data_IF_412318823667
#
_entry.id   IF_412318823667
#
_cell.length_a   1.000
_cell.length_b   1.000
_cell.length_c   1.000
_cell.angle_alpha   90.00
_cell.angle_beta   90.00
_cell.angle_gamma   90.00
#
_symmetry.space_group_name_H-M   'P 1'
#
loop_
_entity.id
_entity.type
_entity.pdbx_description
1 polymer ?
#
# COMPACT_ATOMS: atom_id res chain seq x y z
N UNK A 1 -62.30 12.47 14.54
CA UNK A 1 -63.89 11.62 14.26
C UNK A 1 -64.95 11.97 12.83
N UNK A 2 -64.91 10.23 12.54
CA UNK A 2 -65.47 9.99 11.32
C UNK A 2 -65.27 9.97 9.80
N UNK A 3 -65.21 9.34 8.98
CA UNK A 3 -65.13 7.77 9.03
C UNK A 3 -66.00 7.46 8.20
N UNK A 4 -65.70 6.44 7.24
CA UNK A 4 -66.11 5.40 6.44
C UNK A 4 -66.96 5.68 4.55
N UNK A 5 -66.84 5.10 4.13
CA UNK A 5 -66.53 3.30 3.96
C UNK A 5 -66.44 2.88 2.65
N UNK A 6 -66.12 1.84 1.93
CA UNK A 6 -66.73 1.01 0.74
C UNK A 6 -65.79 0.90 -0.24
N UNK A 7 -65.55 -0.24 -0.34
CA UNK A 7 -65.65 -1.98 -0.09
C UNK A 7 -65.68 -3.01 -1.41
N UNK A 8 -65.38 -4.13 -1.13
CA UNK A 8 -65.09 -5.60 -1.39
C UNK A 8 -64.14 -5.96 -2.44
N UNK A 9 -63.56 -6.70 -2.70
CA UNK A 9 -63.59 -8.05 -2.10
C UNK A 9 -62.44 -9.03 -2.58
N UNK A 10 -62.45 -9.75 -1.76
CA UNK A 10 -61.41 -10.88 -1.91
C UNK A 10 -61.70 -12.47 -3.02
N UNK A 11 -60.71 -13.17 -3.32
CA UNK A 11 -61.28 -14.67 -3.40
C UNK A 11 -60.03 -15.33 -3.02
N UNK A 12 -59.69 -16.17 -2.15
CA UNK A 12 -58.93 -17.31 -1.65
C UNK A 12 -59.47 -18.80 -2.58
N UNK A 13 -58.63 -19.24 -3.27
CA UNK A 13 -58.76 -20.76 -3.30
C UNK A 13 -57.06 -21.41 -3.15
N UNK A 14 -57.28 -22.23 -2.90
CA UNK A 14 -55.91 -23.39 -3.11
C UNK A 14 -56.69 -24.49 -3.95
N UNK A 15 -55.58 -25.40 -5.03
CA UNK A 15 -56.18 -26.87 -4.97
C UNK A 15 -55.13 -27.18 -6.10
N UNK A 16 -54.51 -28.12 -6.08
CA UNK A 16 -53.76 -29.51 -6.76
C UNK A 16 -53.44 -29.81 -7.84
N UNK A 17 -52.68 -31.08 -7.93
CA UNK A 17 -52.13 -31.33 -9.03
C UNK A 17 -52.53 -32.12 -10.02
N UNK A 18 -51.87 -31.82 -11.33
CA UNK A 18 -52.13 -33.39 -11.90
C UNK A 18 -50.67 -33.05 -13.04
N UNK A 19 -49.89 -34.61 -12.76
CA UNK A 19 -48.94 -34.48 -13.58
C UNK A 19 -49.22 -35.62 -15.10
N UNK A 20 -48.24 -34.60 -16.27
CA UNK A 20 -48.39 -35.23 -17.38
C UNK A 20 -46.93 -35.36 -17.58
N UNK A 21 -46.53 -36.31 -18.02
CA UNK A 21 -45.22 -36.92 -18.49
C UNK A 21 -44.97 -36.77 -19.65
N UNK A 22 -44.23 -35.89 -20.29
CA UNK A 22 -43.85 -36.31 -21.80
C UNK A 22 -42.57 -36.03 -22.21
N UNK A 23 -41.48 -37.05 -22.24
CA UNK A 23 -40.36 -36.95 -22.99
C UNK A 23 -40.07 -36.63 -23.86
N UNK A 24 -39.49 -36.15 -24.53
CA UNK A 24 -37.78 -36.28 -26.27
C UNK A 24 -37.60 -35.15 -26.48
N UNK A 25 -36.31 -35.10 -26.89
CA UNK A 25 -35.63 -34.44 -27.97
C UNK A 25 -35.11 -33.02 -27.88
N UNK A 26 -33.73 -33.49 -27.43
CA UNK A 26 -33.24 -31.87 -26.66
C UNK A 26 -32.81 -30.90 -28.56
N UNK A 27 -32.58 -29.86 -28.18
CA UNK A 27 -31.55 -29.18 -28.61
C UNK A 27 -30.90 -28.06 -28.62
N UNK A 28 -29.20 -28.49 -28.83
CA UNK A 28 -28.29 -28.00 -28.05
C UNK A 28 -28.01 -26.70 -28.55
N UNK A 29 -28.39 -25.51 -27.10
CA UNK A 29 -28.02 -23.87 -27.76
C UNK A 29 -27.36 -24.09 -25.89
N UNK A 30 -26.82 -24.81 -25.45
CA UNK A 30 -25.73 -24.02 -24.32
C UNK A 30 -24.43 -24.19 -25.04
N UNK A 31 -23.88 -22.37 -25.55
CA UNK A 31 -22.99 -22.07 -25.78
C UNK A 31 -21.51 -22.12 -25.06
N UNK A 32 -20.85 -23.26 -25.13
CA UNK A 32 -19.63 -23.58 -24.50
C UNK A 32 -18.80 -22.25 -24.81
N UNK A 33 -18.93 -21.02 -24.23
CA UNK A 33 -17.77 -20.22 -23.92
C UNK A 33 -16.17 -20.49 -23.69
N UNK A 34 -15.91 -21.59 -24.03
CA UNK A 34 -14.77 -22.40 -24.13
C UNK A 34 -13.74 -21.60 -25.06
N UNK A 35 -13.37 -20.71 -24.83
CA UNK A 35 -12.10 -19.90 -25.80
C UNK A 35 -11.46 -21.13 -25.44
N UNK A 36 -10.97 -21.53 -26.85
CA UNK A 36 -10.09 -22.60 -27.34
C UNK A 36 -8.78 -22.63 -26.37
N UNK A 37 -8.91 -23.69 -25.33
CA UNK A 37 -7.37 -23.14 -25.07
C UNK A 37 -5.96 -23.53 -25.53
N UNK A 38 -5.29 -22.65 -25.86
CA UNK A 38 -4.15 -23.36 -26.81
C UNK A 38 -3.37 -24.27 -25.52
N UNK A 39 -2.15 -25.08 -26.22
CA UNK A 39 -1.99 -25.68 -25.08
C UNK A 39 -1.09 -25.56 -23.81
N UNK A 40 -0.60 -24.56 -23.70
CA UNK A 40 -0.85 -23.37 -22.38
C UNK A 40 -1.56 -23.59 -21.50
N UNK A 41 -3.12 -23.73 -21.88
CA UNK A 41 -4.09 -23.45 -20.68
C UNK A 41 -4.61 -25.39 -20.82
N UNK A 42 -3.59 -25.97 -21.03
CA UNK A 42 -3.84 -27.64 -20.66
C UNK A 42 -3.40 -28.49 -19.70
N UNK A 43 -1.98 -27.79 -19.10
CA UNK A 43 -1.20 -28.35 -18.37
C UNK A 43 -1.68 -28.31 -16.81
N UNK A 44 -1.23 -29.30 -16.09
CA UNK A 44 -1.78 -28.99 -14.83
C UNK A 44 -1.20 -28.01 -14.00
N UNK A 45 -2.08 -27.61 -13.55
CA UNK A 45 -1.98 -26.31 -12.01
C UNK A 45 -0.78 -26.93 -11.33
N UNK A 46 -0.25 -28.11 -10.63
CA UNK A 46 0.91 -28.22 -10.12
C UNK A 46 2.57 -27.84 -10.84
N UNK A 47 1.96 -28.28 -12.32
CA UNK A 47 3.48 -28.03 -13.12
C UNK A 47 3.36 -27.22 -13.66
N UNK A 48 2.15 -25.84 -14.18
CA UNK A 48 2.32 -24.79 -14.08
C UNK A 48 3.21 -24.01 -12.85
N UNK A 49 2.31 -24.24 -11.52
CA UNK A 49 2.78 -23.84 -10.37
C UNK A 49 4.64 -24.09 -10.31
N UNK A 50 5.01 -25.30 -11.03
CA UNK A 50 6.84 -25.77 -10.56
C UNK A 50 7.31 -24.92 -11.26
N UNK A 51 7.16 -24.83 -12.52
CA UNK A 51 7.16 -23.78 -13.79
C UNK A 51 7.74 -22.17 -13.16
N UNK A 52 6.89 -21.59 -13.17
CA UNK A 52 6.41 -20.65 -12.74
C UNK A 52 7.16 -20.49 -11.23
N UNK A 53 7.80 -21.38 -10.31
CA UNK A 53 8.35 -20.73 -9.22
C UNK A 53 9.89 -20.65 -9.43
N UNK A 54 10.58 -20.91 -10.67
CA UNK A 54 11.80 -20.55 -10.87
C UNK A 54 11.46 -19.00 -11.71
N UNK A 55 10.53 -18.59 -12.15
CA UNK A 55 10.50 -17.28 -13.03
C UNK A 55 10.73 -15.83 -12.10
N UNK A 56 11.28 -15.03 -12.68
CA UNK A 56 10.91 -13.43 -11.96
C UNK A 56 9.73 -13.01 -12.18
N UNK A 57 10.03 -12.29 -11.37
CA UNK A 57 8.51 -11.05 -10.76
C UNK A 57 8.02 -10.86 -12.37
N UNK A 58 8.80 -10.44 -13.26
CA UNK A 58 8.66 -9.16 -14.68
C UNK A 58 7.83 -10.61 -14.96
N UNK A 59 8.22 -11.41 -15.27
CA UNK A 59 7.45 -12.89 -16.25
C UNK A 59 6.45 -13.47 -15.41
N UNK A 60 6.64 -13.67 -14.24
CA UNK A 60 4.83 -13.76 -13.36
C UNK A 60 3.93 -13.14 -14.15
N UNK A 61 4.23 -11.69 -14.09
CA UNK A 61 3.43 -10.75 -15.02
C UNK A 61 3.00 -10.92 -15.25
N UNK A 62 3.99 -11.22 -16.59
CA UNK A 62 3.74 -11.20 -18.10
C UNK A 62 2.73 -12.67 -18.38
N UNK A 63 2.88 -13.77 -17.23
CA UNK A 63 2.79 -15.26 -17.88
C UNK A 63 1.01 -14.70 -16.90
N UNK A 64 0.86 -14.14 -16.22
CA UNK A 64 -0.88 -13.87 -15.59
C UNK A 64 -1.22 -13.43 -17.00
N UNK A 65 -0.87 -12.59 -17.82
CA UNK A 65 -1.64 -11.91 -19.05
C UNK A 65 -2.20 -12.68 -19.80
N UNK A 66 -1.39 -13.82 -19.97
CA UNK A 66 -1.38 -14.92 -21.29
C UNK A 66 -2.72 -15.62 -21.55
N UNK A 67 -3.40 -16.26 -20.45
CA UNK A 67 -5.00 -17.09 -20.32
C UNK A 67 -5.22 -16.95 -18.95
N UNK A 68 -6.44 -17.09 -18.78
CA UNK A 68 -7.34 -17.05 -17.36
C UNK A 68 -6.72 -18.34 -17.05
N UNK A 69 -6.00 -19.29 -17.13
CA UNK A 69 -5.80 -20.48 -16.29
C UNK A 69 -4.31 -19.81 -16.04
N UNK A 70 -3.65 -19.56 -16.24
CA UNK A 70 -2.22 -18.94 -15.82
C UNK A 70 -2.81 -18.07 -15.01
N UNK A 71 -3.20 -17.20 -15.14
CA UNK A 71 -3.50 -15.83 -14.46
C UNK A 71 -4.51 -16.68 -12.69
N UNK A 72 -5.64 -17.14 -13.04
CA UNK A 72 -6.13 -18.24 -11.76
C UNK A 72 -5.24 -18.59 -11.17
N UNK A 73 -3.97 -19.58 -11.49
CA UNK A 73 -3.02 -19.94 -10.95
C UNK A 73 -1.73 -19.09 -10.37
N UNK A 74 -1.89 -17.76 -10.63
CA UNK A 74 -1.15 -16.70 -10.18
C UNK A 74 -1.89 -15.38 -9.00
N UNK A 75 -2.89 -16.05 -9.35
CA UNK A 75 -3.98 -15.63 -8.01
C UNK A 75 -4.06 -15.89 -6.89
N UNK A 76 -3.83 -16.94 -6.32
CA UNK A 76 -3.27 -17.33 -4.70
C UNK A 76 -1.87 -16.88 -4.71
N UNK A 77 -2.10 -15.66 -3.88
CA UNK A 77 -0.62 -14.86 -3.63
C UNK A 77 0.03 -15.98 -2.31
N UNK A 78 -0.70 -16.40 -1.70
CA UNK A 78 0.28 -17.16 -1.44
C UNK A 78 0.89 -19.24 -1.54
N UNK A 79 0.86 -18.48 -2.78
CA UNK A 79 1.46 -20.50 -3.57
C UNK A 79 2.48 -20.40 -2.84
N UNK A 80 2.86 -21.66 -4.03
CA UNK A 80 4.77 -21.74 -3.33
C UNK A 80 5.64 -20.91 -4.72
N UNK A 81 4.64 -20.68 -5.57
CA UNK A 81 5.48 -20.01 -6.38
C UNK A 81 5.89 -18.07 -5.79
N UNK A 82 5.23 -17.76 -5.15
CA UNK A 82 5.16 -16.93 -4.50
C UNK A 82 5.97 -16.70 -3.16
N UNK A 83 5.89 -17.73 -2.78
CA UNK A 83 6.64 -18.20 -1.66
C UNK A 83 8.54 -18.45 -1.84
N UNK A 84 8.61 -19.22 -3.11
CA UNK A 84 9.70 -19.25 -3.78
C UNK A 84 10.45 -17.60 -4.08
N UNK A 85 9.79 -16.81 -4.55
CA UNK A 85 10.22 -15.60 -5.10
C UNK A 85 10.71 -14.88 -4.47
N UNK A 86 9.51 -15.11 -2.75
CA UNK A 86 10.15 -14.59 -1.61
C UNK A 86 11.47 -14.52 -1.20
N UNK A 87 11.65 -16.16 -1.08
CA UNK A 87 12.53 -16.44 -0.39
C UNK A 87 14.07 -16.10 -1.46
N UNK A 88 14.09 -15.87 -2.93
CA UNK A 88 14.98 -15.40 -3.18
C UNK A 88 15.31 -14.08 -3.54
N UNK A 89 13.96 -13.13 -2.93
CA UNK A 89 14.45 -11.82 -3.20
C UNK A 89 13.88 -11.13 -1.89
N UNK A 90 13.76 -11.54 -0.85
CA UNK A 90 13.90 -11.28 0.46
C UNK A 90 14.90 -11.70 1.02
N UNK A 91 15.68 -10.87 2.32
CA UNK A 91 16.37 -11.22 3.23
C UNK A 91 16.14 -11.88 4.27
N UNK A 92 16.44 -13.05 5.17
CA UNK A 92 16.15 -14.03 5.76
C UNK A 92 15.52 -13.02 7.26
N UNK A 93 16.29 -11.96 7.28
CA UNK A 93 15.97 -11.17 8.49
C UNK A 93 14.68 -10.34 8.25
N UNK A 94 14.24 -9.94 6.74
CA UNK A 94 12.81 -9.22 6.64
C UNK A 94 11.61 -10.17 7.09
N UNK A 95 12.00 -11.39 6.08
CA UNK A 95 11.21 -12.75 6.35
C UNK A 95 10.78 -13.55 7.48
N UNK A 96 11.62 -12.96 8.84
CA UNK A 96 11.86 -12.99 9.98
C UNK A 96 11.53 -12.58 10.88
N UNK A 97 11.54 -11.44 10.85
CA UNK A 97 11.25 -10.23 11.81
C UNK A 97 9.50 -10.22 11.60
N UNK A 98 9.22 -9.04 12.63
CA UNK A 98 8.29 -8.30 12.47
C UNK A 98 8.00 -7.32 11.34
N UNK A 99 9.20 -6.96 11.02
CA UNK A 99 8.60 -5.87 9.78
C UNK A 99 7.77 -5.89 9.10
N UNK A 100 7.38 -7.36 8.17
CA UNK A 100 6.50 -7.54 7.46
C UNK A 100 5.14 -8.31 7.81
N UNK A 101 4.77 -7.92 9.54
CA UNK A 101 3.89 -8.78 10.39
C UNK A 101 2.46 -8.55 9.51
N UNK A 102 2.11 -7.40 9.18
CA UNK A 102 1.03 -6.62 8.48
C UNK A 102 0.74 -7.19 7.50
N UNK A 103 1.76 -7.72 6.97
CA UNK A 103 1.35 -8.08 5.11
C UNK A 103 1.03 -10.30 5.34
N UNK A 104 -0.23 -10.34 5.13
CA UNK A 104 -0.46 -11.70 5.38
C UNK A 104 -0.28 -12.71 3.60
N UNK A 105 0.09 -12.37 3.12
CA UNK A 105 0.41 -12.61 1.42
C UNK A 105 2.15 -12.36 1.25
N UNK A 106 2.56 -13.62 0.47
CA UNK A 106 3.61 -13.57 0.13
C UNK A 106 3.80 -12.68 -1.33
N UNK A 107 3.44 -12.20 -1.91
CA UNK A 107 3.01 -11.34 -3.17
C UNK A 107 2.57 -10.46 -2.56
N UNK A 108 2.15 -10.10 -1.33
CA UNK A 108 2.15 -8.43 -0.72
C UNK A 108 3.47 -8.27 -0.28
N UNK A 109 4.31 -9.25 0.28
CA UNK A 109 5.72 -9.02 0.77
C UNK A 109 6.35 -8.42 -0.49
N UNK A 110 6.75 -9.20 -1.38
CA UNK A 110 7.46 -8.48 -2.87
C UNK A 110 6.58 -7.33 -2.97
N UNK A 111 5.70 -7.21 -2.83
CA UNK A 111 4.99 -5.85 -3.00
C UNK A 111 5.34 -4.91 -2.61
N UNK A 112 4.90 -4.90 -0.89
CA UNK A 112 5.86 -3.99 -0.23
C UNK A 112 7.10 -3.85 -0.26
N UNK A 113 8.22 -4.98 -1.12
CA UNK A 113 9.58 -4.92 -0.98
C UNK A 113 9.91 -3.87 -2.85
N UNK A 114 9.36 -4.21 -3.37
CA UNK A 114 9.26 -3.33 -4.84
C UNK A 114 8.46 -1.81 -4.39
N UNK A 115 8.21 -1.34 -3.43
CA UNK A 115 7.68 -0.13 -3.13
C UNK A 115 8.84 0.44 -1.95
N UNK A 116 9.78 -0.41 -1.24
CA UNK A 116 10.63 0.48 -0.06
C UNK A 116 11.41 1.39 -0.35
N UNK A 117 12.29 1.65 0.65
CA UNK A 117 12.69 3.10 0.36
C UNK A 117 13.84 2.51 -0.84
N UNK A 118 14.61 3.68 -1.41
CA UNK A 118 14.99 3.85 -2.71
C UNK A 118 16.41 3.84 -2.25
N UNK A 119 17.78 3.16 -2.46
CA UNK A 119 19.07 3.01 -2.41
C UNK A 119 19.64 3.96 -3.13
N UNK A 120 18.84 4.73 -4.50
CA UNK A 120 19.66 5.38 -5.45
C UNK A 120 19.22 6.95 -5.45
N UNK A 121 18.00 7.07 -4.68
CA UNK A 121 17.59 8.42 -4.38
C UNK A 121 17.19 9.01 -2.76
N UNK A 122 18.24 8.79 -2.52
CA UNK A 122 18.47 9.12 -0.76
C UNK A 122 19.69 10.06 -0.95
N UNK A 123 19.70 10.67 0.30
CA UNK A 123 21.02 11.31 0.94
C UNK A 123 22.66 10.44 0.52
N UNK A 124 23.52 11.51 0.45
CA UNK A 124 24.71 10.51 0.23
C UNK A 124 24.89 9.91 1.61
N UNK A 125 24.35 10.31 2.76
CA UNK A 125 24.60 10.25 4.29
C UNK A 125 23.61 9.10 4.76
N UNK A 126 22.61 8.51 3.84
CA UNK A 126 22.18 7.57 4.41
C UNK A 126 22.28 6.40 3.96
N UNK A 127 21.72 4.72 3.50
CA UNK A 127 22.05 3.75 2.65
C UNK A 127 20.50 3.32 3.44
N UNK A 128 20.24 2.43 2.20
CA UNK A 128 18.64 1.26 2.68
C UNK A 128 19.71 0.03 3.45
N UNK A 129 19.24 -0.68 4.83
CA UNK A 129 19.80 -1.74 4.94
C UNK A 129 19.39 -3.10 4.06
N UNK A 130 20.08 -4.12 4.10
CA UNK A 130 20.20 -5.27 3.41
C UNK A 130 18.84 -5.90 3.38
N UNK A 131 17.78 -5.52 4.35
CA UNK A 131 16.49 -6.14 4.63
C UNK A 131 15.40 -5.08 3.58
N UNK A 132 15.91 -4.31 2.96
CA UNK A 132 15.49 -3.23 1.71
C UNK A 132 14.12 -2.28 2.35
N UNK A 133 13.67 -2.87 3.75
CA UNK A 133 13.00 -1.62 4.27
C UNK A 133 13.43 -0.65 5.16
N UNK A 134 14.34 -0.95 5.53
CA UNK A 134 14.94 0.00 6.56
C UNK A 134 15.80 1.34 6.33
N UNK A 135 15.86 2.48 6.28
CA UNK A 135 17.01 3.55 6.18
C UNK A 135 17.64 3.15 7.23
N UNK A 136 18.92 3.45 6.94
CA UNK A 136 19.88 3.84 8.26
C UNK A 136 21.02 5.48 7.89
N UNK A 137 20.54 5.79 8.81
CA UNK A 137 21.68 7.39 8.83
C UNK A 137 23.07 7.04 9.08
N UNK A 138 23.84 7.78 8.47
CA UNK A 138 25.48 7.65 9.23
C UNK A 138 25.31 8.76 9.93
N UNK A 139 26.49 8.92 11.32
CA UNK A 139 26.34 9.90 12.44
C UNK A 139 27.30 11.05 11.72
N UNK A 140 26.22 12.40 11.17
CA UNK A 140 26.95 13.28 10.02
C UNK A 140 26.35 14.33 11.41
N UNK A 141 27.00 15.48 11.80
CA UNK A 141 26.80 16.59 11.96
C UNK A 141 26.22 17.39 11.45
N UNK A 142 25.40 18.24 11.97
CA UNK A 142 25.01 19.60 10.87
C UNK A 142 24.43 19.22 9.53
N UNK A 143 23.80 17.97 9.38
CA UNK A 143 23.08 17.76 8.02
C UNK A 143 21.64 17.35 8.39
N UNK A 144 20.72 17.20 7.79
CA UNK A 144 19.37 16.88 7.48
C UNK A 144 19.56 15.79 6.07
N UNK A 145 18.76 14.69 6.05
CA UNK A 145 18.78 13.47 5.48
C UNK A 145 17.79 12.82 5.30
N UNK A 146 17.30 12.38 3.78
CA UNK A 146 16.28 11.91 3.65
C UNK A 146 16.35 11.06 2.34
N UNK A 147 15.05 10.20 2.43
CA UNK A 147 15.17 9.04 1.19
C UNK A 147 13.51 9.11 0.63
N UNK A 148 13.48 8.59 -0.69
CA UNK A 148 11.90 8.78 -1.40
C UNK A 148 12.08 6.94 -1.20
N UNK A 149 10.70 6.52 -1.25
CA UNK A 149 10.69 5.38 -1.85
C UNK A 149 10.96 5.13 -3.32
N UNK A 150 10.62 3.67 -3.66
CA UNK A 150 11.29 3.48 -5.42
C UNK A 150 10.24 3.74 -6.06
N UNK A 151 8.43 4.12 -6.21
CA UNK A 151 7.55 4.37 -6.94
C UNK A 151 7.30 5.25 -6.12
N UNK A 152 6.64 6.30 -7.49
CA UNK A 152 5.88 7.22 -7.16
C UNK A 152 4.42 6.86 -7.53
N UNK A 153 3.89 7.62 -7.35
CA UNK A 153 2.10 7.54 -7.57
C UNK A 153 1.41 8.52 -8.50
N UNK A 154 0.88 8.46 -9.03
CA UNK A 154 0.09 9.49 -10.28
C UNK A 154 -1.21 9.19 -10.06
N UNK A 155 -2.07 8.40 -9.52
CA UNK A 155 -3.38 8.14 -9.53
C UNK A 155 -3.63 6.92 -8.55
N UNK A 156 -4.92 6.82 -7.71
CA UNK A 156 -5.67 5.85 -7.12
C UNK A 156 -4.86 6.01 -5.12
N UNK A 157 -5.52 5.12 -4.95
CA UNK A 157 -5.52 5.07 -3.58
C UNK A 157 -4.16 4.62 -2.95
N UNK A 158 -3.61 4.90 -2.03
CA UNK A 158 -1.93 4.39 -1.14
C UNK A 158 -1.50 4.27 -0.04
N UNK A 159 -1.32 3.31 0.76
CA UNK A 159 -0.78 3.30 1.86
C UNK A 159 0.57 2.60 1.94
N UNK A 160 1.05 2.99 3.21
CA UNK A 160 2.54 2.46 3.66
C UNK A 160 2.27 2.44 5.47
N UNK A 161 3.13 1.96 6.22
CA UNK A 161 3.50 2.35 7.33
C UNK A 161 5.33 2.55 7.46
N UNK A 162 5.51 3.57 8.48
CA UNK A 162 6.19 4.12 8.61
C UNK A 162 6.72 4.26 10.03
N UNK A 163 7.77 3.90 10.40
CA UNK A 163 8.18 4.28 11.80
C UNK A 163 9.86 4.37 12.58
N UNK A 164 10.18 4.52 13.72
CA UNK A 164 11.66 4.63 13.80
C UNK A 164 12.06 3.69 14.74
N UNK A 165 13.62 3.26 15.11
CA UNK A 165 13.87 2.45 16.28
C UNK A 165 14.36 3.26 16.87
N UNK A 166 14.67 3.98 16.84
CA UNK A 166 15.46 5.16 17.81
C UNK A 166 15.68 6.30 17.89
N UNK A 167 15.55 7.21 18.58
CA UNK A 167 15.38 8.83 18.76
C UNK A 167 15.30 9.60 17.41
N UNK A 168 13.85 10.38 17.52
CA UNK A 168 14.06 11.03 16.75
C UNK A 168 14.67 12.23 16.17
N UNK A 169 15.69 12.62 16.98
CA UNK A 169 16.58 14.02 17.38
C UNK A 169 15.73 14.61 17.20
N UNK A 170 15.85 16.10 16.86
CA UNK A 170 15.82 17.73 17.28
C UNK A 170 14.36 18.01 15.97
N UNK A 171 14.44 16.92 14.86
CA UNK A 171 13.65 17.01 13.44
C UNK A 171 13.71 15.78 13.17
N UNK A 172 12.21 15.46 12.84
CA UNK A 172 12.17 13.71 12.33
C UNK A 172 10.68 14.21 11.46
N UNK A 173 10.81 14.09 9.95
CA UNK A 173 9.82 14.30 9.32
C UNK A 173 9.32 13.24 8.24
N UNK A 174 8.44 12.60 8.18
CA UNK A 174 7.43 11.93 7.45
C UNK A 174 6.43 12.87 6.36
N UNK A 175 6.65 12.06 5.24
CA UNK A 175 5.44 12.68 4.03
C UNK A 175 5.98 12.37 2.89
N UNK A 176 5.15 13.02 1.93
CA UNK A 176 5.28 12.80 0.53
C UNK A 176 6.36 14.04 -0.08
N UNK A 177 7.01 13.86 -1.28
CA UNK A 177 7.78 14.32 -2.16
C UNK A 177 8.09 14.64 -3.82
N UNK A 178 7.82 15.39 -4.51
CA UNK A 178 8.21 14.52 -5.64
C UNK A 178 9.65 14.87 -6.24
N UNK A 179 9.53 13.95 -7.13
CA UNK A 179 11.45 14.14 -8.06
C UNK A 179 12.01 14.41 -8.09
N UNK A 180 11.98 16.40 -7.54
CA UNK A 180 12.36 17.58 -7.38
C UNK A 180 13.02 17.80 -6.15
N UNK A 181 12.21 17.33 -5.26
CA UNK A 181 12.55 17.52 -3.80
C UNK A 181 14.09 17.45 -3.42
N UNK A 182 14.60 18.47 -2.81
CA UNK A 182 16.13 17.57 -2.12
C UNK A 182 15.68 16.68 -0.72
N UNK A 183 16.95 15.62 -1.21
CA UNK A 183 16.68 14.61 0.33
C UNK A 183 18.42 14.98 0.69
N UNK A 184 18.47 16.25 0.65
CA UNK A 184 19.94 16.39 1.93
C UNK A 184 20.10 18.10 1.73
N UNK A 185 19.80 18.46 3.12
CA UNK A 185 20.37 19.92 3.14
C UNK A 185 21.27 20.11 4.60
N UNK A 186 22.24 21.45 4.33
CA UNK A 186 23.18 22.07 5.65
C UNK A 186 22.35 21.66 6.90
N UNK A 187 22.22 21.68 8.04
CA UNK A 187 22.01 22.24 9.54
C UNK A 187 20.79 20.96 9.32
N UNK A 188 19.95 20.89 10.67
CA UNK A 188 19.45 20.33 11.51
C UNK A 188 17.66 21.47 11.42
N UNK A 189 17.28 21.05 9.73
CA UNK A 189 16.17 21.73 9.37
C UNK A 189 15.13 20.48 9.05
N UNK A 190 13.91 21.31 9.35
CA UNK A 190 12.79 20.24 8.72
C UNK A 190 12.96 20.16 7.07
N UNK A 191 13.53 19.42 6.57
CA UNK A 191 13.44 19.22 5.23
C UNK A 191 12.44 18.84 3.98
N UNK A 192 11.67 18.26 4.41
CA UNK A 192 10.63 17.85 4.01
C UNK A 192 9.55 18.81 4.27
N UNK A 193 8.99 19.77 3.34
CA UNK A 193 7.96 20.58 3.45
C UNK A 193 9.08 22.08 3.71
N UNK A 194 10.20 22.30 3.33
CA UNK A 194 10.92 23.18 3.04
C UNK A 194 10.40 23.77 1.75
N UNK A 195 10.30 23.50 0.87
CA UNK A 195 9.64 23.70 -1.02
C UNK A 195 8.41 23.51 -1.01
N UNK A 196 7.98 23.87 -2.15
CA UNK A 196 6.85 23.46 -2.79
C UNK A 196 6.53 22.10 -3.52
N UNK A 197 7.98 21.16 -3.31
CA UNK A 197 8.60 20.30 -3.77
C UNK A 197 7.85 19.05 -3.11
N UNK A 198 7.59 19.34 -1.86
CA UNK A 198 7.67 18.27 -0.58
C UNK A 198 6.42 18.47 0.36
N UNK A 199 5.83 17.43 1.16
CA UNK A 199 4.63 17.67 2.54
C UNK A 199 4.89 16.81 3.09
N UNK A 200 5.39 17.59 4.53
CA UNK A 200 5.74 16.82 5.88
C UNK A 200 5.09 16.90 7.15
N UNK A 201 5.15 15.81 7.44
CA UNK A 201 4.43 16.28 8.92
C UNK A 201 5.88 16.09 9.84
N UNK A 202 5.98 16.84 10.94
CA UNK A 202 7.56 16.57 11.71
C UNK A 202 6.59 16.31 13.29
N UNK A 203 7.34 14.78 13.36
CA UNK A 203 6.75 13.79 14.47
C UNK A 203 7.46 14.79 15.73
N UNK A 204 8.48 15.81 16.03
CA UNK A 204 9.19 16.03 17.37
C UNK A 204 7.75 17.18 17.57
N UNK A 205 7.47 18.25 17.04
CA UNK A 205 6.69 19.41 17.07
C UNK A 205 5.36 19.09 16.80
N UNK A 206 4.77 18.14 16.29
CA UNK A 206 3.33 17.85 15.61
C UNK A 206 3.20 18.91 14.64
N UNK A 207 4.10 19.09 13.79
CA UNK A 207 3.55 20.75 12.67
C UNK A 207 4.08 20.46 11.57
N UNK A 208 2.66 20.24 10.58
CA UNK A 208 2.61 19.93 9.33
C UNK A 208 3.53 21.26 8.62
N UNK A 209 4.16 20.71 7.56
CA UNK A 209 5.09 21.87 6.58
C UNK A 209 4.95 21.51 5.23
N UNK A 210 5.37 22.90 4.56
CA UNK A 210 4.72 22.93 3.21
C UNK A 210 5.40 23.99 2.73
N UNK A 211 5.97 24.40 2.25
CA UNK A 211 6.30 25.96 1.02
C UNK A 211 7.07 26.38 1.79
N UNK A 212 7.96 25.58 2.58
CA UNK A 212 8.85 26.34 4.14
C UNK A 212 8.01 26.90 5.01
N UNK A 213 6.38 26.61 5.12
CA UNK A 213 5.85 27.26 6.24
C UNK A 213 5.27 26.07 7.06
N UNK A 214 5.09 26.35 8.12
CA UNK A 214 4.52 26.01 9.27
C UNK A 214 3.09 25.82 8.81
N UNK A 215 2.16 24.53 8.49
CA UNK A 215 0.37 24.65 8.41
C UNK A 215 -0.39 24.04 8.98
N UNK A 216 -0.08 24.34 10.53
CA UNK A 216 -0.57 24.11 11.69
C UNK A 216 -0.17 22.77 12.28
N UNK A 217 -0.46 22.72 13.49
CA UNK A 217 -0.68 21.40 14.43
C UNK A 217 -1.26 20.50 13.61
N UNK A 218 -0.40 18.89 13.95
CA UNK A 218 -1.62 17.52 13.96
C UNK A 218 -0.97 16.95 14.78
N UNK A 219 -2.09 15.77 14.73
CA UNK A 219 -3.45 16.03 14.92
C UNK A 219 -4.30 17.17 15.64
N UNK A 220 -5.40 17.24 15.46
CA UNK A 220 -6.14 18.39 15.31
C UNK A 220 -6.93 18.34 16.91
N UNK A 221 -6.11 17.84 17.92
CA UNK A 221 -6.88 17.85 19.07
C UNK A 221 -5.86 18.59 20.14
N UNK A 222 -6.68 18.75 21.52
CA UNK A 222 -6.12 19.33 22.36
C UNK A 222 -5.17 18.05 23.25
N UNK A 223 -3.83 18.78 23.27
CA UNK A 223 -2.55 17.98 23.69
C UNK A 223 -2.46 16.52 22.69
N UNK A 224 -1.76 16.69 21.64
CA UNK A 224 -1.85 15.94 20.27
C UNK A 224 -0.46 15.32 21.19
N UNK A 225 -0.68 13.50 21.16
CA UNK A 225 0.17 12.96 22.07
C UNK A 225 1.37 12.85 20.67
N UNK A 226 2.86 13.36 21.44
CA UNK A 226 3.66 13.21 20.85
C UNK A 226 3.96 11.35 19.97
N UNK A 227 4.89 11.47 19.38
CA UNK A 227 5.27 9.96 18.54
C UNK A 227 5.89 9.29 19.33
N UNK A 228 5.72 7.95 19.63
CA UNK A 228 6.41 7.29 20.68
C UNK A 228 7.51 6.26 19.77
N UNK A 229 8.53 5.84 20.01
CA UNK A 229 9.88 5.22 19.41
C UNK A 229 8.85 3.72 19.25
N UNK A 230 9.08 3.46 18.02
CA UNK A 230 8.19 1.84 17.27
C UNK A 230 7.09 1.93 17.47
N UNK A 231 6.37 3.19 17.33
CA UNK A 231 5.37 3.51 17.01
C UNK A 231 4.80 3.76 15.47
N UNK A 232 3.90 2.43 14.53
CA UNK A 232 3.72 2.46 13.50
C UNK A 232 3.06 3.70 13.05
N UNK A 233 3.35 4.65 12.03
CA UNK A 233 2.27 5.63 11.87
C UNK A 233 2.11 5.45 10.24
N UNK A 234 0.75 4.96 10.11
CA UNK A 234 0.19 4.92 8.46
C UNK A 234 -0.36 5.67 7.76
N UNK A 235 0.28 5.81 6.90
CA UNK A 235 0.34 7.29 5.69
C UNK A 235 -0.82 6.95 4.79
N UNK A 236 -1.66 7.61 3.98
CA UNK A 236 -2.91 7.13 3.14
C UNK A 236 -2.58 8.28 2.21
N UNK A 237 -1.90 8.17 1.61
CA UNK A 237 -1.88 9.05 0.22
C UNK A 237 -3.60 8.11 -1.24
N UNK A 238 -4.02 9.69 -1.02
CA UNK A 238 -5.12 9.51 -1.74
C UNK A 238 -4.88 10.31 -3.22
N UNK A 239 -4.54 10.00 -4.49
CA UNK A 239 -4.16 10.91 -5.21
C UNK A 239 -5.00 11.52 -6.25
N UNK A 240 -6.71 10.60 -6.53
CA UNK A 240 -7.99 11.21 -6.52
C UNK A 240 -8.50 12.35 -5.95
N UNK A 241 -8.64 12.02 -4.44
CA UNK A 241 -9.36 12.96 -3.64
C UNK A 241 -7.90 14.26 -3.60
N UNK A 242 -6.59 13.89 -3.81
CA UNK A 242 -5.63 15.09 -4.11
C UNK A 242 -5.27 15.15 -2.07
N UNK A 243 -5.37 14.20 -1.61
CA UNK A 243 -5.18 14.16 0.18
C UNK A 243 -3.88 13.32 0.46
N UNK A 244 -3.51 13.65 1.64
CA UNK A 244 -2.37 13.22 2.45
C UNK A 244 -3.15 13.05 3.93
N UNK A 245 -3.20 11.96 4.30
CA UNK A 245 -3.66 11.82 6.11
C UNK A 245 -3.00 10.47 7.05
N UNK A 246 -3.35 10.59 8.02
CA UNK A 246 -2.24 9.75 9.11
C UNK A 246 -3.06 8.64 9.52
N UNK A 247 -2.92 7.59 10.26
CA UNK A 247 -3.41 6.58 11.12
C UNK A 247 -2.30 6.35 12.15
N UNK A 248 -2.63 6.34 13.14
CA UNK A 248 -1.94 5.70 14.23
C UNK A 248 -2.62 4.23 15.11
N UNK A 249 -2.07 3.08 14.91
CA UNK A 249 -2.95 1.66 14.83
C UNK A 249 -4.24 2.15 14.37
N UNK A 250 -5.12 1.69 15.07
CA UNK A 250 -6.11 1.86 14.83
C UNK A 250 -7.29 3.25 14.62
N UNK A 251 -6.75 4.33 15.24
CA UNK A 251 -7.55 5.61 15.25
C UNK A 251 -6.58 6.26 14.17
N UNK A 252 -7.62 7.05 13.08
CA UNK A 252 -7.74 7.93 12.11
C UNK A 252 -6.98 9.36 12.58
N UNK A 253 -6.13 10.27 12.45
CA UNK A 253 -5.94 11.52 12.50
C UNK A 253 -5.96 12.29 11.96
N UNK A 254 -6.81 12.32 11.06
CA UNK A 254 -7.44 13.27 10.37
C UNK A 254 -6.11 13.54 8.81
N UNK A 255 -7.05 14.34 7.99
CA UNK A 255 -6.35 15.05 7.00
C UNK A 255 -5.17 15.80 6.97
N UNK A 256 -3.97 15.55 6.73
CA UNK A 256 -2.65 16.62 7.14
C UNK A 256 -2.78 17.54 5.62
N UNK A 257 -2.98 17.47 4.54
CA UNK A 257 -3.09 18.11 3.03
C UNK A 257 -3.97 17.72 2.55
N UNK A 258 -4.23 18.77 1.85
CA UNK A 258 -5.15 18.92 1.00
C UNK A 258 -5.27 20.04 -0.26
N UNK A 259 -5.53 19.29 -1.75
CA UNK A 259 -5.33 20.06 -2.69
C UNK A 259 -3.89 19.64 -3.58
N UNK A 260 -3.31 18.24 -3.52
CA UNK A 260 -1.90 17.58 -4.07
C UNK A 260 -2.21 18.19 -5.49
N UNK A 261 -0.82 18.38 -5.59
CA UNK A 261 -1.03 18.63 -6.79
C UNK A 261 -1.14 17.38 -7.80
N UNK A 262 -1.64 17.57 -9.64
CA UNK A 262 -1.19 16.54 -10.61
C UNK A 262 0.20 16.08 -10.68
N UNK A 263 0.92 15.47 -9.94
CA UNK A 263 2.01 15.32 -10.09
C UNK A 263 2.62 13.73 -9.39
N UNK A 264 3.26 13.09 -10.22
CA UNK A 264 3.75 11.61 -9.32
C UNK A 264 4.83 12.40 -8.02
N UNK A 265 4.12 11.69 -6.89
CA UNK A 265 4.32 12.06 -5.68
C UNK A 265 5.10 10.64 -4.91
N UNK A 266 6.24 10.61 -4.26
CA UNK A 266 6.38 9.31 -3.92
C UNK A 266 6.81 9.84 -1.77
N UNK A 267 6.47 8.60 -1.17
CA UNK A 267 7.24 8.49 0.09
C UNK A 267 8.28 8.77 0.25
N UNK A 268 8.34 9.82 1.42
CA UNK A 268 9.30 10.43 1.67
C UNK A 268 9.49 10.38 3.41
N UNK A 269 10.90 10.47 3.92
CA UNK A 269 11.17 10.51 5.18
C UNK A 269 12.65 11.77 4.87
N UNK A 270 12.65 12.30 6.50
CA UNK A 270 13.80 13.06 6.76
C UNK A 270 13.93 12.95 8.01
N UNK A 271 14.97 12.91 8.24
CA UNK A 271 16.03 13.19 9.51
C UNK A 271 17.28 13.16 10.43
N UNK A 272 17.34 13.59 11.43
CA UNK A 272 18.75 14.52 11.60
C UNK A 272 19.56 13.50 12.80
N UNK A 273 19.30 13.16 13.39
CA UNK A 273 19.88 11.60 14.47
C UNK A 273 20.78 10.77 13.64
N UNK A 274 21.76 11.08 14.27
CA UNK A 274 22.93 9.77 14.07
C UNK A 274 22.66 8.16 14.69
N UNK A 275 22.95 7.45 13.39
CA UNK A 275 22.92 6.28 13.75
C UNK A 275 21.15 5.66 14.22
N UNK A 276 20.33 6.61 13.87
CA UNK A 276 18.60 6.33 13.22
C UNK A 276 18.36 5.43 12.37
N UNK A 277 17.40 4.55 12.98
CA UNK A 277 17.22 3.52 11.83
C UNK A 277 15.28 3.80 11.33
N UNK A 278 14.92 4.11 9.83
CA UNK A 278 13.62 4.05 9.78
C UNK A 278 13.38 3.50 8.53
N UNK A 279 11.95 2.57 9.58
CA UNK A 279 11.63 1.21 8.49
C UNK A 279 10.06 1.40 7.99
N UNK A 280 9.90 1.68 6.52
CA UNK A 280 8.73 2.24 5.59
C UNK A 280 7.96 0.44 4.89
N UNK A 281 7.40 0.06 5.08
CA UNK A 281 6.48 -1.07 4.85
C UNK A 281 5.28 -0.43 3.89
N UNK A 282 5.03 -0.55 2.31
CA UNK A 282 4.14 -0.25 1.42
C UNK A 282 3.11 -1.35 1.68
N UNK A 283 1.69 -1.35 1.97
CA UNK A 283 0.71 -1.79 2.80
C UNK A 283 -0.45 -2.11 1.29
N UNK A 284 -0.39 -1.41 0.16
CA UNK A 284 -0.90 -1.16 -0.72
C UNK A 284 -1.69 -0.39 -1.01
N UNK A 285 -3.41 -0.75 -1.66
CA UNK A 285 -4.57 0.22 -1.13
C UNK A 285 -5.36 0.22 0.08
N UNK A 286 -5.54 1.65 1.12
CA UNK A 286 -6.14 1.38 1.74
C UNK A 286 -7.25 0.53 2.20
N UNK A 287 -7.41 0.11 3.61
CA UNK A 287 -8.74 -0.65 3.48
C UNK A 287 -10.23 -0.34 3.93
N UNK A 288 -9.82 1.61 4.31
CA UNK A 288 -10.82 2.53 4.68
C UNK A 288 -11.79 2.57 3.57
N UNK A 289 -12.95 2.24 4.18
CA UNK A 289 -14.75 2.04 3.32
C UNK A 289 -15.08 1.17 3.59
#
# INVERSE_FOLDING_TARGET
MSGAAGGGGGSSCMGAAAAASCSSAGSPYAAAAGGGAGVAGRLPARVLEHVFSYLELSDLMRCSLVCWHWNNILADENSEVWRSLCNRSLSDEAMRSDILCNLPTYKGKLKAYQHGLSSHDCSRNVYVKKNGFTLHRNPIAQSTDGARGKIGFSEGRHAWEIWWEGPLGTVAVIGIATKRASMQCQGYVALLGSDDQSWGWNLVDNNLLHNGEVNGNFPQCNNAPKYQIGERIRVILDMDDKTLAFERGFEFLGVAFRGLPKACLYPAVSAVYGNTEVTMVYLGKPLDG
#
